data_IF_966029441720
#
_entry.id   IF_966029441720
#
_cell.length_a   1.000
_cell.length_b   1.000
_cell.length_c   1.000
_cell.angle_alpha   90.00
_cell.angle_beta   90.00
_cell.angle_gamma   90.00
#
_symmetry.space_group_name_H-M   'P 1'
#
loop_
_entity.id
_entity.type
_entity.pdbx_description
1 polymer ?
#
# COMPACT_ATOMS: atom_id res chain seq x y z
N UNK A 1 -3.87 5.24 -17.93
CA UNK A 1 -4.52 5.58 -16.89
C UNK A 1 -4.13 5.35 -15.20
N UNK A 2 -4.53 5.79 -14.47
CA UNK A 2 -4.09 6.16 -13.19
C UNK A 2 -5.03 5.26 -12.00
N UNK A 3 -5.37 3.79 -12.24
CA UNK A 3 -6.32 3.27 -10.57
C UNK A 3 -6.17 4.46 -9.59
N UNK A 4 -4.84 4.57 -9.00
CA UNK A 4 -4.69 5.56 -7.90
C UNK A 4 -5.86 6.72 -8.00
N UNK A 5 -5.65 7.87 -8.97
CA UNK A 5 -5.91 9.04 -8.59
C UNK A 5 -7.64 8.73 -9.48
N UNK A 6 -8.49 7.68 -9.85
CA UNK A 6 -9.56 7.38 -10.17
C UNK A 6 -10.10 6.77 -9.07
N UNK A 7 -9.35 5.89 -7.77
CA UNK A 7 -10.02 5.74 -6.86
C UNK A 7 -9.92 6.63 -5.72
N UNK A 8 -9.15 7.67 -5.75
CA UNK A 8 -9.03 8.97 -4.76
C UNK A 8 -10.21 9.96 -5.35
N UNK A 9 -11.29 9.83 -6.50
CA UNK A 9 -12.23 10.45 -6.82
C UNK A 9 -11.54 11.83 -7.50
N UNK A 10 -10.06 11.67 -8.12
CA UNK A 10 -9.79 13.01 -8.66
C UNK A 10 -10.72 13.22 -10.60
N UNK A 11 -10.50 14.02 -10.69
CA UNK A 11 -11.25 14.42 -12.16
C UNK A 11 -10.82 13.69 -13.35
N UNK A 12 -11.28 13.87 -14.57
CA UNK A 12 -11.12 12.82 -15.66
C UNK A 12 -9.60 13.18 -16.39
N UNK A 13 -9.73 14.21 -16.25
CA UNK A 13 -8.02 14.98 -16.86
C UNK A 13 -7.07 14.64 -15.92
N UNK A 14 -7.22 14.31 -14.65
CA UNK A 14 -6.07 14.08 -14.04
C UNK A 14 -5.93 12.34 -13.78
N UNK A 15 -6.56 11.49 -13.55
CA UNK A 15 -6.68 10.20 -13.86
C UNK A 15 -6.36 9.63 -15.63
N UNK A 16 -6.63 10.07 -16.26
CA UNK A 16 -6.31 9.59 -17.80
C UNK A 16 -5.05 10.14 -18.60
N UNK A 17 -4.92 11.17 -17.68
CA UNK A 17 -3.20 11.84 -18.11
C UNK A 17 -2.07 11.39 -18.18
N UNK A 18 -2.19 10.09 -16.80
CA UNK A 18 -0.80 9.42 -16.68
C UNK A 18 -1.43 7.72 -16.25
N UNK A 19 0.02 7.31 -16.24
CA UNK A 19 -0.14 5.60 -15.64
C UNK A 19 0.44 5.53 -14.26
N UNK A 20 0.00 4.45 -13.25
CA UNK A 20 0.21 4.64 -12.38
C UNK A 20 2.06 4.07 -11.98
N UNK A 21 2.10 3.18 -12.49
CA UNK A 21 3.54 1.91 -12.66
C UNK A 21 3.61 2.25 -14.62
N UNK A 22 5.19 2.01 -14.54
CA UNK A 22 5.44 2.26 -15.70
C UNK A 22 5.47 0.44 -15.98
N UNK A 23 6.43 0.42 -16.89
CA UNK A 23 6.41 -1.14 -17.47
C UNK A 23 7.37 -1.83 -16.31
N UNK A 24 8.81 -0.82 -15.81
CA UNK A 24 9.57 -1.54 -14.98
C UNK A 24 9.42 -1.84 -13.22
N UNK A 25 7.96 -0.84 -13.24
CA UNK A 25 7.24 -1.29 -12.17
C UNK A 25 7.29 -0.29 -10.89
N UNK A 26 7.88 1.22 -11.44
CA UNK A 26 8.18 2.39 -11.18
C UNK A 26 6.88 3.31 -11.03
N UNK A 27 6.81 3.79 -9.94
CA UNK A 27 5.65 5.01 -9.99
C UNK A 27 5.58 6.06 -10.70
N UNK A 28 4.98 6.24 -11.59
CA UNK A 28 4.52 7.30 -12.57
C UNK A 28 4.12 8.41 -11.96
N UNK A 29 2.61 8.14 -11.69
CA UNK A 29 1.99 9.23 -10.68
C UNK A 29 2.03 10.28 -9.96
N UNK A 30 2.15 11.38 -10.38
CA UNK A 30 3.10 12.73 -9.48
C UNK A 30 2.59 12.72 -8.10
N UNK A 31 1.21 12.38 -8.22
CA UNK A 31 0.38 12.64 -6.85
C UNK A 31 1.19 11.35 -6.06
N UNK A 32 1.43 10.13 -6.42
CA UNK A 32 1.76 9.33 -5.60
C UNK A 32 3.44 9.43 -5.52
N UNK A 33 4.24 9.90 -6.69
CA UNK A 33 5.07 10.33 -6.58
C UNK A 33 5.69 11.14 -5.16
N UNK A 34 5.01 12.42 -5.01
CA UNK A 34 4.95 13.01 -4.03
C UNK A 34 4.78 12.65 -2.47
N UNK A 35 4.43 12.03 -2.11
CA UNK A 35 3.82 10.95 -1.23
C UNK A 35 5.32 10.13 -0.45
N UNK A 36 5.33 10.71 0.68
CA UNK A 36 6.71 9.48 1.23
C UNK A 36 6.02 9.08 2.28
N UNK A 37 6.44 7.50 2.27
CA UNK A 37 5.45 6.79 3.32
C UNK A 37 6.02 6.77 4.75
N UNK A 38 5.35 7.29 5.89
CA UNK A 38 5.77 7.50 7.17
C UNK A 38 6.34 6.10 7.76
N UNK A 39 6.31 5.10 6.90
CA UNK A 39 6.55 3.81 7.86
C UNK A 39 8.10 3.57 7.47
N UNK A 40 8.47 3.73 6.30
CA UNK A 40 9.78 3.69 5.51
C UNK A 40 10.77 4.27 4.74
N UNK A 41 10.16 6.08 4.98
CA UNK A 41 10.74 6.61 4.32
C UNK A 41 10.64 6.75 2.48
N UNK A 42 10.54 5.81 1.74
CA UNK A 42 9.92 5.31 0.57
C UNK A 42 9.19 7.04 -0.20
N UNK A 43 9.58 7.23 -1.47
CA UNK A 43 9.24 8.15 -2.06
C UNK A 43 9.75 8.29 -3.30
N UNK A 44 8.73 9.16 -4.62
CA UNK A 44 9.00 8.92 -5.68
C UNK A 44 9.00 7.53 -6.54
N UNK A 45 9.88 6.80 -6.70
CA UNK A 45 9.72 5.94 -8.37
C UNK A 45 9.40 4.54 -7.17
N UNK A 46 9.51 4.61 -5.44
CA UNK A 46 9.31 3.40 -4.63
C UNK A 46 8.14 3.97 -3.59
N UNK A 47 7.67 5.19 -4.12
CA UNK A 47 6.31 5.61 -3.68
C UNK A 47 5.55 4.61 -3.67
N UNK A 48 4.69 4.37 -2.21
CA UNK A 48 3.48 3.60 -1.94
C UNK A 48 3.18 4.30 -0.20
N UNK A 49 1.67 4.24 -0.85
CA UNK A 49 0.91 4.07 0.76
C UNK A 49 1.08 3.26 1.98
N UNK A 50 0.95 3.50 3.08
CA UNK A 50 1.28 2.85 3.96
C UNK A 50 0.50 1.16 3.87
N UNK A 51 -0.76 1.43 3.33
CA UNK A 51 -1.49 0.14 3.42
C UNK A 51 -0.35 -1.42 2.79
N UNK A 52 0.38 -0.27 1.29
CA UNK A 52 1.34 -1.19 0.68
C UNK A 52 2.77 -1.32 1.33
N UNK A 53 3.01 -0.26 2.09
CA UNK A 53 4.37 -0.65 2.62
C UNK A 53 4.76 -1.86 2.96
N UNK A 54 6.28 -2.24 2.84
CA UNK A 54 6.67 -3.53 3.39
C UNK A 54 6.99 -3.91 4.68
N UNK A 55 7.40 -2.68 5.14
CA UNK A 55 7.55 -2.55 6.58
C UNK A 55 6.31 -2.26 7.53
N UNK A 56 5.03 -2.85 6.57
CA UNK A 56 4.10 -2.14 7.48
C UNK A 56 3.54 -3.78 8.53
N UNK A 57 3.99 -3.44 9.64
CA UNK A 57 3.42 -4.92 10.45
C UNK A 57 2.12 -4.96 10.74
N UNK A 58 0.86 -4.35 10.15
CA UNK A 58 -0.23 -4.86 10.12
C UNK A 58 -0.45 -5.31 9.32
N UNK A 59 0.18 -5.75 7.99
CA UNK A 59 -0.41 -6.16 7.27
C UNK A 59 -0.59 -8.00 7.22
N UNK A 60 -0.03 -8.61 8.79
CA UNK A 60 0.35 -10.06 9.41
C UNK A 60 -0.92 -9.81 10.29
N UNK A 61 -2.21 -10.68 9.34
CA UNK A 61 -3.54 -11.31 10.21
C UNK A 61 -4.63 -10.48 10.82
N UNK A 62 -5.64 -10.24 10.06
CA UNK A 62 -6.68 -9.49 10.91
C UNK A 62 -7.30 -10.57 12.03
N UNK A 63 -6.59 -11.88 11.54
CA UNK A 63 -7.10 -12.63 13.42
C UNK A 63 -5.77 -12.58 13.57
N UNK A 64 -5.68 -11.52 14.79
CA UNK A 64 -5.02 -11.82 16.02
C UNK A 64 -4.62 -13.65 16.15
N UNK A 65 -3.75 -14.01 16.11
CA UNK A 65 -3.40 -15.65 16.49
C UNK A 65 -3.71 -15.05 17.86
N UNK A 66 -5.05 -15.42 18.27
CA UNK A 66 -5.86 -15.94 19.69
C UNK A 66 -4.76 -17.36 19.88
N UNK A 67 -3.72 -16.80 20.92
CA UNK A 67 -2.61 -18.35 21.33
C UNK A 67 -3.33 -18.87 21.66
N UNK A 68 -4.03 -19.79 20.94
CA UNK A 68 -4.59 -21.19 20.54
C UNK A 68 -4.53 -21.96 19.51
N UNK A 69 -3.96 -23.26 19.62
CA UNK A 69 -3.75 -24.19 18.70
C UNK A 69 -5.18 -24.13 17.65
N UNK A 70 -4.77 -24.89 16.72
CA UNK A 70 -5.53 -25.42 15.43
C UNK A 70 -7.06 -26.47 16.29
N UNK A 71 -6.60 -26.78 17.16
CA UNK A 71 -8.03 -27.35 18.27
C UNK A 71 -8.18 -26.00 19.35
N UNK A 72 -8.56 -25.24 19.02
CA UNK A 72 -9.20 -24.10 19.85
C UNK A 72 -8.27 -23.85 21.08
N UNK A 73 -7.36 -24.92 21.59
CA UNK A 73 -6.55 -24.76 23.33
C UNK A 73 -5.40 -23.61 23.28
N UNK A 74 -5.53 -22.49 24.63
CA UNK A 74 -4.73 -21.52 24.59
C UNK A 74 -3.54 -22.29 25.26
N UNK A 75 -2.31 -21.74 24.40
CA UNK A 75 -1.13 -21.85 24.37
C UNK A 75 -0.53 -21.36 25.72
N UNK A 76 -0.38 -21.83 26.87
CA UNK A 76 0.45 -21.58 28.09
C UNK A 76 1.64 -20.78 27.70
N UNK A 77 2.09 -19.46 28.31
CA UNK A 77 3.37 -19.38 28.28
C UNK A 77 4.45 -20.33 29.59
#
# INVERSE_FOLDING_TARGET
MCSFCKQNGESSFIYMGHILKDEKGRVVCPILRMYTCTLCGATGDTSHTRKYCPLNKDKHCVYKKSGRNSAGRKLKR
#
